data_IF_167096065210
#
_entry.id   IF_167096065210
#
_cell.length_a   1.000
_cell.length_b   1.000
_cell.length_c   1.000
_cell.angle_alpha   90.00
_cell.angle_beta   90.00
_cell.angle_gamma   90.00
#
_symmetry.space_group_name_H-M   'P 1'
#
loop_
_entity.id
_entity.type
_entity.pdbx_description
1 polymer ?
#
# COMPACT_ATOMS: atom_id res chain seq x y z
N UNK A 1 42.01 -7.80 -56.13
CA UNK A 1 41.21 -8.95 -56.69
C UNK A 1 39.99 -9.16 -55.72
N UNK A 2 39.31 -8.65 -56.06
CA UNK A 2 37.76 -8.89 -56.91
C UNK A 2 37.49 -10.35 -56.58
N UNK A 3 36.02 -10.30 -55.74
CA UNK A 3 34.80 -10.37 -56.54
C UNK A 3 33.99 -11.51 -56.29
N UNK A 4 32.81 -11.56 -55.72
CA UNK A 4 31.77 -11.25 -56.14
C UNK A 4 30.71 -11.99 -55.40
N UNK A 5 29.33 -11.18 -54.97
CA UNK A 5 28.12 -11.64 -55.26
C UNK A 5 27.19 -12.95 -54.67
N UNK A 6 26.37 -13.21 -54.44
CA UNK A 6 24.95 -13.14 -54.42
C UNK A 6 23.71 -13.38 -52.94
N UNK A 7 22.82 -12.46 -52.73
CA UNK A 7 21.65 -12.42 -52.79
C UNK A 7 21.01 -13.42 -52.33
N UNK A 8 20.21 -13.81 -51.33
CA UNK A 8 19.13 -14.50 -51.50
C UNK A 8 18.57 -14.24 -49.93
N UNK A 9 16.87 -12.89 -50.21
CA UNK A 9 16.25 -12.85 -49.10
C UNK A 9 15.17 -14.09 -48.89
N UNK A 10 14.92 -14.02 -47.59
CA UNK A 10 13.46 -14.82 -47.00
C UNK A 10 13.39 -13.98 -45.97
N UNK A 11 12.18 -13.36 -45.99
CA UNK A 11 11.79 -12.70 -44.86
C UNK A 11 11.24 -13.92 -43.70
N UNK A 12 11.05 -13.61 -42.62
CA UNK A 12 9.71 -14.33 -41.87
C UNK A 12 9.54 -13.72 -40.83
N UNK A 13 8.58 -13.14 -40.70
CA UNK A 13 7.46 -12.17 -39.23
C UNK A 13 8.60 -12.18 -37.88
N UNK A 14 9.00 -11.10 -37.47
CA UNK A 14 9.02 -10.68 -36.12
C UNK A 14 7.42 -10.82 -35.65
N UNK A 15 7.40 -12.50 -34.82
CA UNK A 15 5.86 -12.27 -34.02
C UNK A 15 6.33 -11.40 -33.12
N UNK A 16 5.97 -10.70 -32.39
CA UNK A 16 6.05 -9.80 -31.26
C UNK A 16 6.24 -10.35 -29.98
N UNK A 17 6.89 -10.27 -29.37
CA UNK A 17 7.24 -11.09 -28.14
C UNK A 17 6.16 -10.24 -26.77
N UNK A 18 5.86 -10.75 -26.46
CA UNK A 18 4.48 -10.79 -25.26
C UNK A 18 5.60 -9.41 -24.22
N UNK A 19 6.59 -9.47 -24.39
CA UNK A 19 7.38 -9.25 -23.20
C UNK A 19 7.11 -7.54 -23.30
N UNK A 20 6.88 -6.61 -24.75
CA UNK A 20 7.72 -5.51 -24.86
C UNK A 20 6.03 -4.56 -24.07
N UNK A 21 4.95 -5.57 -23.58
CA UNK A 21 4.09 -4.97 -22.74
C UNK A 21 4.50 -4.69 -21.57
N UNK A 22 5.62 -5.51 -20.68
CA UNK A 22 5.53 -6.08 -19.67
C UNK A 22 6.30 -4.56 -18.98
N UNK A 23 7.44 -3.88 -20.07
CA UNK A 23 8.03 -2.71 -19.48
C UNK A 23 7.12 -1.46 -19.94
N UNK A 24 6.00 -1.54 -20.67
CA UNK A 24 5.09 -0.70 -20.86
C UNK A 24 4.12 -0.38 -19.71
N UNK A 25 3.58 -1.64 -18.94
CA UNK A 25 2.91 -1.55 -18.03
C UNK A 25 3.72 -0.81 -16.36
N UNK A 26 4.79 -1.18 -16.35
CA UNK A 26 5.41 -0.44 -14.99
C UNK A 26 5.55 1.01 -15.28
N UNK A 27 6.14 1.28 -16.60
CA UNK A 27 6.45 2.78 -17.41
C UNK A 27 5.06 3.23 -17.40
N UNK A 28 3.31 2.73 -18.05
CA UNK A 28 2.44 3.20 -18.15
C UNK A 28 1.35 3.26 -16.44
N UNK A 29 2.04 2.89 -15.24
CA UNK A 29 1.31 3.06 -14.35
C UNK A 29 2.09 4.24 -13.68
N UNK A 30 3.46 4.92 -14.01
CA UNK A 30 3.90 5.90 -13.79
C UNK A 30 3.51 7.21 -15.06
N UNK A 31 3.35 6.58 -16.26
CA UNK A 31 3.08 7.86 -17.34
C UNK A 31 1.40 8.21 -17.27
N UNK A 32 0.70 7.18 -16.82
CA UNK A 32 -0.70 7.40 -16.87
C UNK A 32 -1.09 8.29 -15.63
N UNK A 33 -0.10 8.84 -14.48
CA UNK A 33 -0.02 10.07 -13.53
C UNK A 33 -0.01 11.13 -14.47
N UNK A 34 0.86 11.10 -15.24
CA UNK A 34 1.09 12.59 -16.26
C UNK A 34 0.20 13.43 -16.92
N UNK A 35 -0.95 12.59 -17.42
CA UNK A 35 -1.77 12.88 -18.18
C UNK A 35 -3.09 13.25 -17.72
N UNK A 36 -3.48 13.51 -16.54
CA UNK A 36 -4.75 14.09 -16.41
C UNK A 36 -4.82 15.35 -15.94
N UNK A 37 -5.07 15.89 -17.04
CA UNK A 37 -5.47 17.60 -16.96
C UNK A 37 -7.16 17.13 -16.67
N UNK A 38 -7.10 17.90 -15.33
CA UNK A 38 -8.08 18.29 -14.55
C UNK A 38 -9.19 19.15 -15.14
N UNK A 39 -10.13 18.98 -16.03
CA UNK A 39 -11.31 19.47 -16.17
C UNK A 39 -12.23 19.64 -15.25
N UNK A 40 -12.04 20.79 -14.44
CA UNK A 40 -12.67 21.62 -13.27
C UNK A 40 -14.42 21.28 -13.48
N UNK A 41 -14.97 20.88 -13.08
CA UNK A 41 -16.05 20.89 -12.75
C UNK A 41 -16.52 21.62 -11.48
N UNK A 42 -16.98 22.91 -12.33
CA UNK A 42 -17.38 23.94 -11.67
C UNK A 42 -18.79 23.69 -10.78
N UNK A 43 -18.43 23.02 -9.86
CA UNK A 43 -19.35 23.24 -8.44
C UNK A 43 -19.43 24.41 -7.88
N UNK A 44 -20.60 25.08 -7.85
CA UNK A 44 -21.45 26.08 -7.42
C UNK A 44 -21.15 26.10 -5.48
N UNK A 45 -19.78 26.11 -5.28
CA UNK A 45 -19.79 25.90 -3.55
C UNK A 45 -19.83 27.28 -3.55
N UNK A 46 -20.19 27.90 -2.18
CA UNK A 46 -19.39 29.27 -1.79
C UNK A 46 -18.54 28.81 -0.81
N UNK A 47 -17.21 28.91 -1.14
CA UNK A 47 -16.48 27.99 0.03
C UNK A 47 -16.44 29.33 1.23
N UNK A 48 -16.48 28.69 2.53
CA UNK A 48 -16.97 28.89 4.18
C UNK A 48 -15.21 29.19 4.06
N UNK A 49 -14.83 30.11 5.03
CA UNK A 49 -13.33 30.52 5.53
C UNK A 49 -12.80 29.66 6.13
N UNK A 50 -13.76 28.44 7.12
CA UNK A 50 -13.19 27.30 8.00
C UNK A 50 -12.62 26.41 6.48
N UNK A 51 -13.18 26.19 5.49
CA UNK A 51 -13.13 25.34 4.96
C UNK A 51 -11.54 25.61 4.19
N UNK A 52 -11.58 26.57 3.78
CA UNK A 52 -10.62 27.31 2.78
C UNK A 52 -8.78 27.15 4.01
N UNK A 53 -9.53 27.50 5.30
CA UNK A 53 -8.01 27.56 6.55
C UNK A 53 -7.49 25.93 6.44
N UNK A 54 -8.63 25.36 6.70
CA UNK A 54 -8.52 24.06 6.80
C UNK A 54 -7.62 23.20 5.80
N UNK A 55 -8.01 23.34 4.62
CA UNK A 55 -7.42 22.93 2.93
C UNK A 55 -5.85 23.55 2.90
N UNK A 56 -6.06 25.05 2.98
CA UNK A 56 -4.86 25.78 2.71
C UNK A 56 -3.54 25.87 3.86
N UNK A 57 -4.03 26.19 4.64
CA UNK A 57 -3.62 27.02 5.81
C UNK A 57 -2.25 25.80 7.54
N UNK A 58 -4.01 24.94 7.64
CA UNK A 58 -3.89 24.03 8.70
C UNK A 58 -2.56 23.27 8.57
N UNK A 59 -2.21 22.47 7.39
CA UNK A 59 -1.35 21.74 6.91
C UNK A 59 0.56 22.21 7.29
N UNK A 60 0.05 23.40 7.39
CA UNK A 60 1.66 23.85 7.95
C UNK A 60 1.65 24.88 9.46
N UNK A 61 0.06 25.13 9.72
CA UNK A 61 -0.13 26.03 10.39
C UNK A 61 -0.96 25.36 11.85
N UNK A 62 -0.43 23.76 12.55
CA UNK A 62 -1.17 23.20 13.07
C UNK A 62 0.29 23.44 14.49
N UNK A 63 -0.69 22.97 15.51
CA UNK A 63 0.10 22.66 17.08
C UNK A 63 1.77 22.07 16.62
N UNK A 64 1.84 20.66 16.21
CA UNK A 64 2.67 20.19 15.62
C UNK A 64 3.89 21.07 15.03
N UNK A 65 3.50 21.90 14.11
CA UNK A 65 4.21 22.04 12.69
C UNK A 65 4.47 23.73 12.67
N UNK A 66 3.58 24.53 13.14
CA UNK A 66 3.68 25.91 13.94
C UNK A 66 4.73 27.24 13.26
N UNK A 67 4.69 26.55 11.55
CA UNK A 67 5.45 27.55 10.75
C UNK A 67 5.52 28.87 11.21
N UNK A 68 6.52 29.69 11.59
CA UNK A 68 6.37 30.89 11.89
C UNK A 68 5.89 31.22 13.78
N UNK A 69 5.79 30.33 14.37
CA UNK A 69 4.99 30.42 15.98
C UNK A 69 3.66 30.54 15.15
N UNK A 70 2.72 30.37 14.26
CA UNK A 70 1.38 30.37 13.61
C UNK A 70 0.53 29.22 13.77
N UNK A 71 -0.30 29.09 14.87
CA UNK A 71 -1.04 28.30 14.85
C UNK A 71 -2.46 28.64 14.76
N UNK A 72 -3.52 27.65 13.68
CA UNK A 72 -4.53 28.21 13.09
C UNK A 72 -5.87 26.76 13.24
N UNK A 73 -5.48 26.33 14.47
CA UNK A 73 -6.64 25.21 15.21
C UNK A 73 -7.73 25.70 15.99
N UNK A 74 -7.28 26.86 16.23
CA UNK A 74 -8.60 27.50 16.82
C UNK A 74 -8.24 29.32 17.16
N UNK A 75 -9.52 29.70 17.22
CA UNK A 75 -9.83 31.08 17.18
C UNK A 75 -8.71 31.91 18.38
N UNK A 76 -8.70 31.29 19.54
CA UNK A 76 -7.70 31.48 20.28
C UNK A 76 -6.41 31.61 19.65
N UNK A 77 -5.55 30.77 19.41
CA UNK A 77 -4.45 30.32 18.39
C UNK A 77 -4.00 31.71 17.42
N UNK A 78 -4.82 31.53 16.60
CA UNK A 78 -4.85 32.60 15.66
C UNK A 78 -4.97 33.68 16.28
N UNK A 79 -5.51 34.24 16.88
CA UNK A 79 -5.62 35.33 17.93
C UNK A 79 -4.08 35.87 18.66
N UNK A 80 -3.61 35.01 19.34
CA UNK A 80 -2.57 34.92 19.65
C UNK A 80 -0.92 35.35 18.82
N UNK A 81 -1.57 35.26 17.40
CA UNK A 81 -0.67 35.65 16.14
C UNK A 81 0.51 34.41 15.71
N UNK A 82 1.87 35.31 15.72
CA UNK A 82 2.91 34.35 15.42
C UNK A 82 4.29 35.14 15.67
N UNK A 83 5.53 34.61 15.31
CA UNK A 83 6.70 35.22 15.93
C UNK A 83 6.85 36.52 15.50
N UNK A 84 6.21 36.79 14.64
CA UNK A 84 6.30 38.27 14.11
C UNK A 84 5.21 38.78 14.40
N UNK A 85 4.38 38.58 15.62
CA UNK A 85 3.21 39.57 16.00
C UNK A 85 2.06 39.42 15.57
N UNK A 86 0.48 39.81 15.34
CA UNK A 86 -0.58 39.73 15.19
C UNK A 86 -1.01 39.45 13.73
N UNK A 87 -1.17 38.10 13.06
CA UNK A 87 -1.83 37.75 12.48
C UNK A 87 -2.89 38.72 11.53
N UNK A 88 -4.00 38.58 12.84
CA UNK A 88 -5.26 38.64 12.30
C UNK A 88 -5.80 39.68 13.14
N UNK A 89 -6.70 40.80 12.47
CA UNK A 89 -7.28 41.48 13.67
C UNK A 89 -8.84 41.51 13.49
N UNK A 90 -9.43 41.03 14.11
CA UNK A 90 -10.79 40.98 14.14
C UNK A 90 -11.90 42.17 13.37
N UNK A 91 -12.74 42.07 12.34
CA UNK A 91 -13.36 43.56 11.59
C UNK A 91 -12.74 44.30 11.03
N UNK A 92 -11.34 44.11 10.99
CA UNK A 92 -10.10 44.92 10.23
C UNK A 92 -9.49 44.41 8.90
N UNK A 93 -9.97 44.23 7.77
CA UNK A 93 -9.08 43.38 7.22
C UNK A 93 -8.05 43.84 6.59
N UNK A 94 -7.65 45.27 6.55
CA UNK A 94 -6.84 46.36 5.92
C UNK A 94 -5.67 45.65 6.74
N UNK A 95 -5.82 45.85 7.94
CA UNK A 95 -4.59 45.72 9.19
C UNK A 95 -4.52 44.58 9.68
N UNK A 96 -5.02 43.35 9.05
CA UNK A 96 -4.87 41.80 9.16
C UNK A 96 -3.87 41.61 8.17
N UNK A 97 -2.55 41.01 8.53
CA UNK A 97 -1.55 40.66 7.94
C UNK A 97 -1.40 39.60 7.13
N UNK A 98 -2.02 38.65 7.74
CA UNK A 98 -2.98 37.36 6.58
C UNK A 98 -3.14 37.62 5.14
N UNK A 99 -4.06 38.48 5.29
CA UNK A 99 -4.40 38.97 3.81
C UNK A 99 -3.38 39.97 3.03
N UNK A 100 -2.56 40.36 3.76
CA UNK A 100 -1.17 40.90 3.07
C UNK A 100 -0.32 39.57 2.03
N UNK A 101 -0.23 38.61 3.11
CA UNK A 101 0.49 37.28 2.72
C UNK A 101 0.20 36.58 1.15
N UNK A 102 -1.53 37.06 1.12
CA UNK A 102 -2.12 35.76 0.03
C UNK A 102 -1.59 36.35 -1.67
N UNK A 103 -1.43 37.58 -1.79
CA UNK A 103 -1.22 38.03 -3.06
C UNK A 103 -0.18 37.73 -3.43
N UNK A 104 0.23 36.88 -5.03
CA UNK A 104 1.36 36.13 -5.75
C UNK A 104 2.67 37.15 -5.70
N UNK A 105 2.55 38.16 -5.56
CA UNK A 105 3.83 39.52 -5.71
C UNK A 105 4.27 39.47 -4.22
N UNK A 106 3.42 38.79 -3.25
CA UNK A 106 3.94 38.99 -1.25
C UNK A 106 5.46 38.21 -1.24
N UNK A 107 6.40 39.03 -0.36
CA UNK A 107 7.59 38.31 -0.09
C UNK A 107 7.29 37.16 0.68
N UNK A 108 6.33 37.01 1.28
CA UNK A 108 5.95 36.71 1.81
C UNK A 108 4.63 35.64 1.88
N UNK A 109 4.69 35.14 0.25
CA UNK A 109 3.22 34.42 -0.01
C UNK A 109 2.91 33.64 0.29
N UNK A 110 1.40 33.10 0.60
CA UNK A 110 0.83 32.05 1.34
C UNK A 110 -0.33 31.76 0.65
N UNK A 111 -0.48 30.12 0.76
CA UNK A 111 -0.04 29.26 0.62
C UNK A 111 1.46 29.33 -0.41
N UNK A 112 2.74 28.38 -0.36
CA UNK A 112 3.68 28.51 -0.81
C UNK A 112 3.57 27.62 -1.97
N UNK A 113 2.73 26.83 -2.20
CA UNK A 113 2.48 26.02 -3.32
C UNK A 113 1.73 26.11 -4.10
N UNK A 114 0.92 27.54 -4.39
CA UNK A 114 0.01 28.22 -4.83
C UNK A 114 -0.82 29.36 -4.84
N UNK A 115 -1.30 30.07 -5.53
CA UNK A 115 -2.20 31.27 -5.38
C UNK A 115 -3.44 30.56 -5.40
N UNK A 116 -4.10 31.35 -3.87
CA UNK A 116 -5.20 31.06 -4.11
C UNK A 116 -6.30 32.15 -4.55
N UNK A 117 -7.38 31.47 -5.16
CA UNK A 117 -8.44 32.47 -6.33
C UNK A 117 -9.11 33.52 -5.48
N UNK A 118 -9.20 34.82 -6.23
CA UNK A 118 -9.69 35.93 -5.89
C UNK A 118 -10.84 35.73 -5.10
N UNK A 119 -11.56 34.65 -5.61
CA UNK A 119 -12.95 34.30 -4.64
C UNK A 119 -12.37 33.73 -3.11
N UNK A 120 -11.58 32.62 -2.97
CA UNK A 120 -11.53 32.45 -1.51
C UNK A 120 -10.22 33.76 -0.89
N UNK A 121 -10.07 34.93 -1.87
CA UNK A 121 -9.39 35.79 -0.86
C UNK A 121 -10.34 36.59 -0.23
N UNK A 122 -11.38 36.79 -0.83
CA UNK A 122 -13.12 37.53 -0.71
C UNK A 122 -13.31 36.82 -0.02
N UNK A 123 -13.70 35.51 0.68
CA UNK A 123 -14.06 35.04 1.46
C UNK A 123 -13.03 35.11 2.88
N UNK A 124 -12.02 35.09 2.68
CA UNK A 124 -11.10 35.21 4.11
C UNK A 124 -11.45 36.80 4.43
N UNK A 125 -11.54 37.64 3.34
CA UNK A 125 -11.51 39.20 3.88
C UNK A 125 -13.00 39.61 4.19
N UNK A 126 -13.88 39.04 3.87
CA UNK A 126 -15.38 39.14 4.38
C UNK A 126 -15.50 38.56 5.41
N UNK A 127 -14.85 37.24 6.10
CA UNK A 127 -15.00 36.24 7.25
C UNK A 127 -13.99 37.26 8.33
N UNK A 128 -13.00 38.22 8.09
CA UNK A 128 -12.16 38.84 9.07
C UNK A 128 -13.28 40.00 9.39
N UNK A 129 -13.93 40.83 8.36
CA UNK A 129 -14.51 41.94 8.82
C UNK A 129 -16.20 41.41 9.22
N UNK A 130 -16.63 40.74 9.31
CA UNK A 130 -17.72 39.94 9.94
C UNK A 130 -16.44 39.50 11.57
N UNK A 131 -16.23 39.54 12.14
CA UNK A 131 -15.16 39.42 13.48
C UNK A 131 -14.78 38.27 13.07
N UNK A 132 -14.68 37.42 12.25
CA UNK A 132 -13.93 35.97 12.32
C UNK A 132 -14.86 35.16 13.55
N UNK A 133 -16.23 34.99 12.66
CA UNK A 133 -17.03 33.67 13.22
C UNK A 133 -16.57 32.38 13.08
N UNK A 134 -16.36 31.69 14.34
CA UNK A 134 -15.46 30.08 14.12
C UNK A 134 -16.06 29.17 14.29
N UNK A 135 -16.24 28.15 13.20
CA UNK A 135 -16.89 27.44 13.79
C UNK A 135 -15.92 25.86 13.85
N UNK A 136 -15.71 25.69 15.10
CA UNK A 136 -14.60 24.11 15.02
C UNK A 136 -14.91 22.72 14.92
N UNK A 137 -16.66 22.38 14.52
CA UNK A 137 -16.80 21.34 14.20
C UNK A 137 -16.91 21.27 12.25
N UNK A 138 -16.69 22.68 12.25
CA UNK A 138 -16.49 22.80 10.14
C UNK A 138 -15.04 22.66 10.16
N UNK A 139 -14.08 23.01 11.05
CA UNK A 139 -12.74 23.21 11.00
C UNK A 139 -12.20 21.91 10.98
N UNK A 140 -13.02 20.95 12.00
CA UNK A 140 -12.45 19.44 12.38
C UNK A 140 -12.95 18.82 11.24
N UNK A 141 -13.85 18.98 10.80
CA UNK A 141 -15.27 18.62 9.89
C UNK A 141 -13.66 17.80 8.56
N UNK A 142 -13.67 16.62 8.75
CA UNK A 142 -13.35 16.05 7.51
C UNK A 142 -14.33 16.29 6.96
N UNK A 143 -14.26 16.59 5.94
CA UNK A 143 -14.74 16.72 4.25
C UNK A 143 -15.32 15.15 4.43
N UNK A 144 -16.58 14.73 4.90
CA UNK A 144 -16.95 13.78 3.67
C UNK A 144 -17.53 14.28 2.38
N UNK A 145 -15.92 14.83 1.68
CA UNK A 145 -16.42 14.76 0.23
C UNK A 145 -17.15 13.55 -0.04
N UNK A 146 -18.21 13.95 -0.53
CA UNK A 146 -18.60 13.51 -1.07
C UNK A 146 -18.31 12.69 -2.40
N UNK A 147 -17.43 11.43 -1.99
CA UNK A 147 -17.24 10.91 -3.07
C UNK A 147 -17.04 10.95 -4.22
N UNK A 148 -16.25 11.64 -4.81
CA UNK A 148 -16.06 12.30 -6.02
C UNK A 148 -16.41 11.08 -6.49
N UNK A 149 -17.20 10.40 -7.32
CA UNK A 149 -17.44 9.27 -7.79
C UNK A 149 -16.10 9.04 -9.11
N UNK A 150 -15.54 8.65 -8.28
CA UNK A 150 -14.39 8.10 -9.33
C UNK A 150 -14.71 7.19 -10.22
N UNK A 151 -14.86 7.53 -11.54
CA UNK A 151 -15.37 6.98 -12.10
C UNK A 151 -13.91 5.49 -12.79
N UNK A 152 -13.90 4.50 -11.46
CA UNK A 152 -12.90 4.01 -11.85
C UNK A 152 -13.52 2.56 -13.28
N UNK A 153 -12.42 2.73 -14.34
CA UNK A 153 -12.88 2.08 -15.73
C UNK A 153 -12.47 0.37 -15.37
N UNK A 154 -13.77 -0.28 -15.78
CA UNK A 154 -13.08 -1.56 -15.08
C UNK A 154 -11.37 -1.91 -15.57
N UNK A 155 -11.61 -3.30 -15.18
CA UNK A 155 -9.63 -3.81 -14.92
C UNK A 155 -9.56 -4.17 -16.38
N UNK A 156 -9.32 -4.89 -17.38
CA UNK A 156 -8.82 -5.25 -18.28
C UNK A 156 -9.18 -6.66 -18.14
N UNK A 157 -9.85 -6.89 -19.12
CA UNK A 157 -11.00 -9.09 -19.30
C UNK A 157 -9.60 -9.58 -18.71
N UNK A 158 -8.49 -9.22 -19.00
CA UNK A 158 -6.96 -10.35 -19.07
C UNK A 158 -6.67 -9.87 -17.47
N UNK A 159 -6.36 -9.20 -16.82
CA UNK A 159 -5.90 -8.84 -16.20
C UNK A 159 -6.45 -9.79 -14.44
N UNK A 160 -5.88 -10.18 -14.17
CA UNK A 160 -6.63 -11.04 -12.57
C UNK A 160 -5.34 -11.43 -12.06
N UNK A 161 -4.81 -10.77 -11.55
CA UNK A 161 -3.59 -10.89 -10.43
C UNK A 161 -4.19 -11.33 -8.85
N UNK A 162 -3.11 -12.45 -8.35
CA UNK A 162 -3.39 -12.51 -7.61
C UNK A 162 -2.07 -12.07 -6.88
N UNK A 163 -2.90 -11.08 -5.75
CA UNK A 163 -2.76 -10.06 -4.81
C UNK A 163 -2.14 -10.61 -3.70
N UNK A 164 -3.54 -11.20 -2.90
CA UNK A 164 -3.39 -11.49 -1.66
C UNK A 164 -3.74 -12.73 -1.42
N UNK A 165 -3.63 -13.65 -0.85
CA UNK A 165 -3.74 -14.99 0.12
C UNK A 165 -3.64 -15.11 1.64
N UNK A 166 -4.94 -15.89 2.10
CA UNK A 166 -5.05 -16.06 3.50
C UNK A 166 -5.46 -17.48 3.40
N UNK A 167 -5.08 -18.38 4.85
CA UNK A 167 -5.73 -19.71 4.87
C UNK A 167 -6.77 -18.99 5.94
N UNK A 168 -8.35 -19.66 5.72
CA UNK A 168 -9.01 -19.76 6.21
C UNK A 168 -8.92 -20.34 7.62
N UNK A 169 -9.92 -20.55 8.54
CA UNK A 169 -9.86 -21.33 10.07
C UNK A 169 -9.62 -22.51 9.87
N UNK A 170 -10.11 -23.32 9.00
CA UNK A 170 -10.36 -24.61 8.63
C UNK A 170 -9.01 -25.70 8.12
N UNK A 171 -8.06 -24.20 8.00
CA UNK A 171 -6.91 -24.75 7.12
C UNK A 171 -6.83 -25.66 5.60
N UNK A 172 -8.00 -25.98 5.63
CA UNK A 172 -8.18 -27.06 4.65
C UNK A 172 -9.31 -25.75 3.13
N UNK A 173 -9.01 -24.96 3.46
CA UNK A 173 -9.73 -23.60 2.71
C UNK A 173 -8.81 -22.46 2.79
N UNK A 174 -8.69 -21.99 1.21
CA UNK A 174 -7.88 -20.41 1.27
C UNK A 174 -8.75 -19.42 0.51
N UNK A 175 -8.73 -18.55 0.81
CA UNK A 175 -9.44 -16.96 0.30
C UNK A 175 -7.77 -16.50 -0.17
N UNK A 176 -8.29 -15.98 -1.60
CA UNK A 176 -7.34 -15.06 -2.28
C UNK A 176 -8.20 -14.45 -3.19
N UNK A 177 -7.56 -13.15 -3.49
CA UNK A 177 -7.95 -12.17 -4.73
C UNK A 177 -7.93 -12.77 -5.90
N UNK A 178 -8.50 -12.00 -7.00
CA UNK A 178 -8.63 -12.48 -8.35
C UNK A 178 -8.68 -11.24 -9.13
N UNK A 179 -8.15 -10.38 -9.43
CA UNK A 179 -8.44 -8.76 -9.51
C UNK A 179 -9.14 -8.56 -8.69
N UNK A 180 -10.41 -7.92 -9.18
CA UNK A 180 -11.75 -7.64 -8.61
C UNK A 180 -12.57 -8.26 -7.72
N UNK A 181 -11.87 -9.89 -7.92
CA UNK A 181 -13.15 -10.80 -7.43
C UNK A 181 -12.44 -11.84 -6.45
N UNK A 182 -12.67 -12.83 -5.48
CA UNK A 182 -12.47 -13.38 -4.19
C UNK A 182 -12.41 -15.18 -5.12
N UNK A 183 -11.83 -15.35 -4.52
CA UNK A 183 -11.48 -16.87 -5.33
C UNK A 183 -11.27 -17.67 -3.63
N UNK A 184 -12.22 -18.57 -3.68
CA UNK A 184 -12.85 -19.66 -2.56
C UNK A 184 -11.90 -20.64 -3.05
N UNK A 185 -10.59 -21.52 -2.40
CA UNK A 185 -10.14 -22.53 -2.69
C UNK A 185 -9.95 -23.37 -1.80
N UNK A 186 -10.47 -24.97 -2.04
CA UNK A 186 -10.43 -25.79 -1.12
C UNK A 186 -9.03 -26.64 -1.71
N UNK A 187 -8.28 -26.24 -0.75
CA UNK A 187 -6.65 -26.86 -0.44
C UNK A 187 -6.60 -28.26 0.08
N UNK A 188 -6.11 -29.00 -1.20
CA UNK A 188 -5.75 -30.83 -0.98
C UNK A 188 -4.41 -30.43 -1.41
N UNK A 189 -3.75 -31.63 -1.22
CA UNK A 189 -2.10 -31.87 -1.65
C UNK A 189 -1.85 -32.26 -3.04
N UNK A 190 -2.94 -32.77 -3.37
CA UNK A 190 -2.81 -33.72 -4.58
C UNK A 190 -3.80 -32.41 -5.79
N UNK A 191 -5.11 -31.78 -5.52
CA UNK A 191 -6.09 -31.86 -6.13
C UNK A 191 -6.68 -30.50 -5.39
N UNK A 192 -6.68 -29.02 -5.70
CA UNK A 192 -6.77 -28.50 -5.12
C UNK A 192 -7.89 -27.42 -6.30
N UNK A 193 -8.90 -27.18 -5.63
CA UNK A 193 -10.25 -26.72 -6.62
C UNK A 193 -11.08 -25.76 -5.75
N UNK A 194 -11.02 -24.92 -6.94
CA UNK A 194 -11.92 -23.58 -6.57
C UNK A 194 -13.28 -23.77 -6.85
N UNK A 195 -13.77 -23.56 -5.61
CA UNK A 195 -15.06 -23.54 -4.99
C UNK A 195 -16.14 -22.75 -5.67
N UNK A 196 -15.73 -21.38 -5.16
CA UNK A 196 -16.51 -20.48 -5.66
C UNK A 196 -15.63 -19.16 -5.99
N UNK A 197 -16.10 -18.09 -6.62
CA UNK A 197 -16.09 -16.77 -7.36
C UNK A 197 -16.92 -15.62 -6.69
N UNK A 198 -16.49 -14.40 -6.16
CA UNK A 198 -17.39 -13.48 -5.67
C UNK A 198 -17.22 -12.11 -6.01
N UNK A 199 -17.61 -11.25 -6.88
CA UNK A 199 -17.00 -10.18 -7.27
C UNK A 199 -17.39 -9.11 -6.81
N UNK A 200 -16.78 -8.79 -5.43
CA UNK A 200 -16.83 -7.73 -4.66
C UNK A 200 -16.74 -6.28 -5.02
N UNK A 201 -15.90 -5.87 -5.48
CA UNK A 201 -15.55 -4.92 -6.03
C UNK A 201 -15.33 -4.80 -7.48
N UNK A 202 -15.26 -2.79 -7.69
CA UNK A 202 -15.02 -2.12 -9.06
C UNK A 202 -13.75 -2.07 -9.53
N UNK A 203 -12.64 -2.26 -8.72
CA UNK A 203 -11.10 -2.12 -8.65
C UNK A 203 -10.42 -3.59 -8.04
N UNK A 204 -9.02 -3.52 -8.37
CA UNK A 204 -8.03 -4.76 -7.91
C UNK A 204 -8.27 -5.01 -6.34
N UNK A 205 -8.58 -5.71 -6.12
CA UNK A 205 -8.50 -5.67 -4.37
C UNK A 205 -6.56 -6.62 -3.82
N UNK A 206 -6.05 -5.74 -3.23
CA UNK A 206 -4.95 -5.95 -2.89
C UNK A 206 -4.66 -6.19 -1.42
N UNK A 207 -5.34 -6.15 -0.32
CA UNK A 207 -5.14 -6.83 0.57
C UNK A 207 -6.33 -7.43 1.54
N UNK A 208 -6.06 -8.41 1.81
CA UNK A 208 -7.39 -9.11 2.44
C UNK A 208 -6.61 -10.10 3.97
N UNK A 209 -7.86 -9.67 4.93
CA UNK A 209 -7.30 -10.03 6.42
C UNK A 209 -8.43 -11.11 6.86
N UNK A 210 -8.04 -12.15 7.61
CA UNK A 210 -9.05 -13.49 7.77
C UNK A 210 -8.92 -12.89 9.61
N UNK A 211 -10.23 -12.74 9.98
CA UNK A 211 -10.80 -12.93 11.59
C UNK A 211 -11.26 -14.20 11.78
N UNK A 212 -10.36 -14.91 12.21
CA UNK A 212 -10.63 -16.36 12.72
C UNK A 212 -11.40 -16.53 13.77
N UNK A 213 -11.68 -15.71 14.75
CA UNK A 213 -12.55 -15.41 15.93
C UNK A 213 -13.59 -15.52 15.96
N UNK A 214 -14.15 -14.60 14.41
CA UNK A 214 -15.14 -14.09 14.21
C UNK A 214 -16.07 -14.55 12.92
N UNK A 215 -15.00 -15.92 12.33
CA UNK A 215 -15.57 -16.58 11.00
C UNK A 215 -15.59 -15.17 10.05
N UNK A 216 -15.08 -14.55 10.23
CA UNK A 216 -15.44 -13.28 8.71
C UNK A 216 -13.79 -13.01 7.60
N UNK A 217 -13.51 -12.57 6.79
CA UNK A 217 -13.08 -12.05 5.71
C UNK A 217 -12.87 -10.65 5.53
N UNK A 218 -11.97 -9.83 5.51
CA UNK A 218 -12.06 -8.40 5.41
C UNK A 218 -11.29 -8.28 3.90
N UNK A 219 -12.04 -7.48 3.04
CA UNK A 219 -10.62 -7.35 1.79
C UNK A 219 -10.98 -5.73 1.53
N UNK A 220 -9.71 -5.12 1.09
CA UNK A 220 -9.69 -3.71 1.00
C UNK A 220 -9.82 -3.60 -0.39
N UNK A 221 -10.02 -2.43 -1.01
CA UNK A 221 -9.92 -2.11 -2.26
C UNK A 221 -10.13 -0.55 -2.36
N UNK A 222 -10.62 0.10 -3.50
CA UNK A 222 -10.32 1.54 -3.75
C UNK A 222 -11.38 2.43 -2.82
N UNK A 223 -10.42 2.83 -1.68
CA UNK A 223 -11.45 3.54 -0.87
C UNK A 223 -12.68 3.15 0.39
N UNK A 224 -12.51 1.60 0.22
CA UNK A 224 -13.68 0.62 0.57
C UNK A 224 -12.62 -0.59 1.43
N UNK A 225 -13.75 -1.10 2.51
CA UNK A 225 -13.05 -1.97 2.89
C UNK A 225 -14.56 -2.80 3.48
N UNK A 226 -14.58 -4.22 2.59
CA UNK A 226 -15.83 -5.13 3.17
C UNK A 226 -15.32 -6.08 3.89
N UNK A 227 -16.58 -6.69 5.06
CA UNK A 227 -16.82 -7.20 6.20
C UNK A 227 -17.34 -8.60 5.24
N UNK A 228 -17.03 -9.96 5.53
CA UNK A 228 -17.82 -11.03 4.77
C UNK A 228 -18.02 -12.06 6.01
N UNK A 229 -19.31 -12.65 5.72
CA UNK A 229 -19.36 -13.74 6.71
C UNK A 229 -18.67 -14.63 5.82
N UNK A 230 -17.64 -15.63 6.52
CA UNK A 230 -16.61 -17.11 6.01
C UNK A 230 -17.63 -17.79 5.34
N UNK A 231 -19.06 -18.10 6.33
CA UNK A 231 -20.04 -19.54 5.97
C UNK A 231 -20.56 -19.35 4.54
N UNK A 232 -21.21 -17.90 4.49
CA UNK A 232 -21.98 -17.82 3.57
C UNK A 232 -21.76 -16.98 2.32
N UNK A 233 -20.49 -16.53 2.72
CA UNK A 233 -19.55 -15.54 1.09
C UNK A 233 -20.64 -14.23 1.24
N UNK A 234 -21.45 -13.56 2.58
CA UNK A 234 -22.25 -12.53 1.96
C UNK A 234 -21.54 -11.51 2.63
N UNK A 235 -22.02 -10.38 2.25
CA UNK A 235 -20.72 -8.62 3.08
C UNK A 235 -22.30 -8.66 4.07
N UNK A 236 -21.38 -8.87 5.35
CA UNK A 236 -21.72 -8.29 6.65
C UNK A 236 -21.81 -6.62 7.08
N UNK A 237 -20.42 -5.77 6.33
CA UNK A 237 -20.53 -4.15 6.54
C UNK A 237 -19.78 -3.57 5.31
N UNK A 238 -19.69 -2.95 5.06
CA UNK A 238 -18.80 -1.91 4.38
C UNK A 238 -18.32 -0.22 5.11
N UNK A 239 -16.75 -0.46 5.11
CA UNK A 239 -16.40 1.19 5.74
C UNK A 239 -16.40 1.93 4.03
N UNK A 240 -16.35 2.93 4.29
CA UNK A 240 -15.87 3.64 3.25
C UNK A 240 -15.39 5.18 3.79
N UNK A 241 -16.27 5.16 4.70
CA UNK A 241 -15.82 7.00 5.59
C UNK A 241 -14.33 7.49 5.93
N UNK A 242 -13.90 8.23 5.12
CA UNK A 242 -12.26 8.76 5.85
C UNK A 242 -11.07 7.51 4.78
N UNK A 243 -11.74 7.02 3.89
CA UNK A 243 -11.16 6.24 2.70
C UNK A 243 -10.64 6.79 1.47
N UNK A 244 -9.97 7.49 1.13
CA UNK A 244 -9.37 8.24 -0.14
C UNK A 244 -8.67 7.66 -1.05
N UNK A 245 -8.08 6.57 -0.78
CA UNK A 245 -6.69 5.42 -1.31
C UNK A 245 -7.21 4.36 -1.73
N UNK A 246 -6.45 3.52 -2.13
CA UNK A 246 -6.29 2.21 -2.06
C UNK A 246 -5.82 1.50 -0.67
N UNK A 247 -6.76 0.17 -0.28
CA UNK A 247 -6.12 -0.54 0.76
C UNK A 247 -5.32 -1.16 0.27
N UNK A 248 -3.77 -1.23 0.66
CA UNK A 248 -2.74 -1.89 0.17
C UNK A 248 -2.65 -3.30 1.16
N UNK A 249 -2.68 -2.97 2.10
CA UNK A 249 -2.55 -3.53 3.31
C UNK A 249 -3.80 -3.38 4.58
N UNK A 250 -3.68 -4.96 5.30
CA UNK A 250 -4.85 -4.89 5.91
C UNK A 250 -4.41 -6.22 6.85
N UNK A 251 -4.61 -5.76 8.47
CA UNK A 251 -3.92 -6.67 9.52
C UNK A 251 -4.92 -6.80 10.58
N UNK A 252 -4.70 -7.70 10.93
CA UNK A 252 -5.30 -7.75 12.27
C UNK A 252 -4.45 -7.81 13.15
N UNK A 253 -4.71 -7.06 14.75
CA UNK A 253 -3.91 -7.11 15.21
C UNK A 253 -3.63 -8.46 16.32
N UNK A 254 -2.30 -8.66 16.98
CA UNK A 254 -2.34 -10.18 17.74
C UNK A 254 -3.54 -10.32 18.81
N UNK A 255 -3.69 -9.43 19.70
CA UNK A 255 -4.95 -9.43 20.44
C UNK A 255 -6.38 -9.38 19.88
N UNK A 256 -6.33 -9.69 18.71
CA UNK A 256 -7.78 -9.52 18.05
C UNK A 256 -8.50 -8.53 18.04
N UNK A 257 -8.13 -7.55 18.56
CA UNK A 257 -9.50 -6.05 18.88
C UNK A 257 -8.85 -5.40 17.94
N UNK A 258 -7.91 -4.93 17.43
CA UNK A 258 -7.40 -3.77 16.14
C UNK A 258 -7.66 -4.75 14.67
N UNK A 259 -8.59 -3.77 13.89
CA UNK A 259 -7.77 -3.64 12.66
C UNK A 259 -7.01 -2.87 11.79
N UNK A 260 -6.02 -2.92 11.26
CA UNK A 260 -5.04 -1.78 10.38
C UNK A 260 -4.94 -2.07 9.57
N UNK A 261 -5.25 -0.85 8.47
CA UNK A 261 -5.41 -0.94 7.05
C UNK A 261 -4.31 -0.02 6.23
N UNK A 262 -3.71 -0.22 5.98
CA UNK A 262 -2.55 0.70 5.42
C UNK A 262 -3.19 1.06 3.84
N UNK A 263 -3.71 2.89 3.73
CA UNK A 263 -4.30 3.25 2.54
C UNK A 263 -3.12 4.18 1.99
N UNK A 264 -3.37 4.12 0.47
CA UNK A 264 -1.93 4.44 -0.56
C UNK A 264 -2.42 5.49 -1.48
N UNK A 265 -1.98 6.41 -1.41
CA UNK A 265 -2.32 7.06 -2.57
C UNK A 265 -0.88 7.57 -3.40
N UNK A 266 -0.46 6.87 -4.32
CA UNK A 266 0.66 6.60 -5.11
C UNK A 266 1.77 7.70 -5.17
N UNK A 267 2.65 8.09 -4.68
CA UNK A 267 3.70 9.63 -5.21
C UNK A 267 2.94 10.68 -4.15
N UNK A 268 1.84 10.41 -3.32
CA UNK A 268 1.44 11.38 -2.37
C UNK A 268 1.44 11.07 -1.01
N UNK A 269 1.06 10.12 -0.23
CA UNK A 269 0.64 9.53 1.29
C UNK A 269 0.34 8.41 1.02
N UNK A 270 1.17 7.57 2.53
CA UNK A 270 0.60 6.20 3.10
C UNK A 270 0.29 6.28 4.09
N UNK A 271 -0.95 6.26 4.41
CA UNK A 271 -1.81 6.22 5.91
C UNK A 271 -1.77 5.36 6.28
N UNK A 272 -1.83 5.33 7.78
CA UNK A 272 -2.51 3.81 8.57
C UNK A 272 -3.63 4.47 9.27
N UNK A 273 -4.80 3.43 8.90
CA UNK A 273 -6.04 3.69 10.04
C UNK A 273 -6.28 2.50 10.87
N UNK A 274 -6.54 2.95 12.04
CA UNK A 274 -6.72 1.78 13.04
C UNK A 274 -8.14 1.63 13.64
N UNK A 275 -8.80 0.98 12.79
CA UNK A 275 -10.51 0.47 13.57
C UNK A 275 -10.29 -0.50 14.99
N UNK A 276 -11.81 0.13 15.82
CA UNK A 276 -11.62 -1.42 16.46
C UNK A 276 -12.62 -2.39 15.90
N UNK A 277 -12.18 -3.42 15.93
CA UNK A 277 -12.65 -4.78 14.65
C UNK A 277 -13.81 -5.15 15.22
N UNK A 278 -14.20 -5.04 16.56
CA UNK A 278 -15.35 -5.45 16.97
C UNK A 278 -16.74 -4.58 16.52
N UNK A 279 -16.19 -3.04 16.67
CA UNK A 279 -17.19 -2.54 16.71
C UNK A 279 -17.36 -1.62 14.75
N UNK A 280 -16.27 -2.23 14.58
CA UNK A 280 -16.10 -1.60 13.20
C UNK A 280 -16.21 0.09 12.70
N UNK A 281 -15.46 0.76 13.80
CA UNK A 281 -15.31 2.59 14.03
C UNK A 281 -14.08 2.65 14.36
N UNK A 282 -13.55 4.11 12.94
CA UNK A 282 -12.41 4.12 13.03
C UNK A 282 -11.88 4.86 14.41
N UNK A 283 -10.33 4.41 14.99
CA UNK A 283 -9.84 4.94 16.31
C UNK A 283 -9.39 6.01 16.20
N UNK A 284 -8.30 5.97 14.89
CA UNK A 284 -7.20 6.90 15.04
C UNK A 284 -7.01 6.66 13.08
N UNK A 285 -6.04 7.53 12.81
CA UNK A 285 -5.52 7.45 11.49
C UNK A 285 -4.46 8.48 11.27
N UNK A 286 -3.45 8.54 10.79
CA UNK A 286 -1.86 9.37 10.39
C UNK A 286 -1.47 8.82 9.51
N UNK A 287 -0.84 10.28 8.61
CA UNK A 287 0.28 9.50 7.89
C UNK A 287 1.80 8.81 8.12
N UNK A 288 1.94 7.81 7.75
CA UNK A 288 2.62 7.10 8.17
C UNK A 288 3.51 7.20 7.06
N UNK A 289 3.81 7.54 6.01
CA UNK A 289 4.78 7.34 4.74
C UNK A 289 4.82 8.38 3.93
N UNK A 290 5.53 9.11 3.25
CA UNK A 290 5.41 9.94 2.27
C UNK A 290 5.01 9.26 0.78
N UNK A 291 5.10 7.82 0.78
CA UNK A 291 4.08 7.38 -0.60
C UNK A 291 3.70 6.09 -0.41
N UNK A 292 3.59 5.17 -0.78
CA UNK A 292 2.65 3.73 -0.76
C UNK A 292 3.23 3.02 0.28
N UNK A 293 2.60 2.57 1.03
CA UNK A 293 3.02 1.60 2.09
C UNK A 293 2.46 -0.03 1.20
N UNK A 294 3.54 -0.53 1.39
CA UNK A 294 3.14 -2.15 0.53
C UNK A 294 2.99 -3.39 1.15
N UNK A 295 3.51 -2.82 2.55
CA UNK A 295 3.30 -4.29 3.37
C UNK A 295 3.23 -3.90 4.91
N UNK A 296 2.71 -4.57 6.11
CA UNK A 296 2.77 -4.31 7.42
C UNK A 296 2.49 -5.47 8.34
N UNK A 297 3.61 -5.79 9.21
CA UNK A 297 3.75 -6.71 10.39
C UNK A 297 3.71 -6.05 11.59
N UNK A 298 3.25 -7.13 12.64
CA UNK A 298 3.31 -6.88 13.75
C UNK A 298 4.39 -7.78 14.78
N UNK A 299 5.14 -7.29 15.33
CA UNK A 299 6.04 -8.12 16.26
C UNK A 299 5.23 -9.31 16.99
N UNK A 300 5.72 -10.50 17.23
CA UNK A 300 5.32 -11.51 18.27
C UNK A 300 4.40 -11.22 19.62
N UNK A 301 5.08 -10.24 19.84
CA UNK A 301 4.88 -9.51 21.34
C UNK A 301 3.88 -8.50 21.22
N UNK A 302 3.22 -8.34 20.23
CA UNK A 302 2.32 -7.07 19.92
C UNK A 302 2.66 -6.01 20.28
N UNK A 303 4.06 -5.71 20.38
CA UNK A 303 4.49 -4.45 20.89
C UNK A 303 4.61 -3.27 19.81
N UNK A 304 5.48 -3.38 18.54
CA UNK A 304 5.14 -2.90 17.15
C UNK A 304 4.36 -3.24 15.96
N UNK A 305 4.13 -2.11 15.11
CA UNK A 305 3.59 -2.68 14.05
C UNK A 305 4.99 -2.04 13.18
N UNK A 306 5.42 -2.98 11.77
CA UNK A 306 6.45 -2.54 10.74
C UNK A 306 5.98 -2.21 9.92
N UNK A 307 5.98 -0.97 9.09
CA UNK A 307 5.74 -0.78 7.27
C UNK A 307 6.69 -0.80 7.15
N UNK A 308 6.57 -1.38 5.29
CA UNK A 308 7.30 -0.97 4.53
C UNK A 308 6.73 -0.29 3.43
N UNK A 309 7.48 0.60 2.93
CA UNK A 309 7.02 1.85 1.99
C UNK A 309 7.72 2.08 0.47
N UNK A 310 6.89 2.72 -0.29
CA UNK A 310 7.55 3.29 -1.71
C UNK A 310 8.84 4.19 -1.50
N UNK A 311 8.80 4.96 -0.49
CA UNK A 311 9.65 6.16 0.06
C UNK A 311 10.79 5.63 0.48
N UNK A 312 10.99 4.31 0.53
CA UNK A 312 12.79 3.77 0.55
C UNK A 312 12.85 3.33 2.37
N UNK A 313 11.39 3.81 2.81
CA UNK A 313 12.09 3.35 4.61
C UNK A 313 11.13 2.07 5.01
N UNK A 314 11.62 1.79 6.10
CA UNK A 314 10.89 0.98 6.78
C UNK A 314 10.49 2.26 8.17
N UNK A 315 9.41 1.52 8.73
CA UNK A 315 8.84 2.54 10.11
C UNK A 315 8.39 1.85 11.07
N UNK A 316 8.88 1.95 12.12
CA UNK A 316 8.50 1.00 13.60
C UNK A 316 7.40 2.05 14.09
N UNK A 317 5.99 1.45 15.06
CA UNK A 317 5.07 1.92 15.11
C UNK A 317 4.66 1.16 16.53
N UNK A 318 4.48 2.28 17.65
CA UNK A 318 4.36 1.77 19.15
C UNK A 318 3.13 1.16 19.13
N UNK A 319 2.49 0.00 19.40
CA UNK A 319 0.76 -0.50 18.72
C UNK A 319 0.07 0.32 20.56
N UNK A 320 0.69 0.42 21.08
CA UNK A 320 -0.18 1.47 22.13
C UNK A 320 -0.33 2.76 21.86
N UNK A 321 0.68 3.42 21.56
CA UNK A 321 0.44 4.85 21.41
C UNK A 321 0.77 5.32 20.40
N UNK A 322 0.50 4.72 19.11
CA UNK A 322 0.50 5.28 17.81
C UNK A 322 1.71 5.95 17.45
N UNK A 323 2.76 6.07 17.72
CA UNK A 323 3.93 7.22 17.62
C UNK A 323 4.82 6.70 17.16
N UNK A 324 6.10 6.98 16.09
CA UNK A 324 6.77 6.42 15.52
C UNK A 324 7.97 6.39 16.36
N UNK A 325 8.35 5.12 16.68
CA UNK A 325 9.61 4.62 17.45
C UNK A 325 11.37 4.86 16.83
N UNK A 326 11.15 4.46 15.49
CA UNK A 326 11.91 4.49 15.10
C UNK A 326 11.62 4.04 12.81
N UNK A 327 12.95 4.63 12.01
CA UNK A 327 12.84 4.18 11.11
C UNK A 327 14.62 3.92 10.56
N UNK A 328 13.63 2.81 9.97
CA UNK A 328 15.07 1.87 8.99
C UNK A 328 15.48 2.26 7.54
N UNK A 329 16.60 3.11 7.37
CA UNK A 329 16.72 3.22 6.60
C UNK A 329 18.48 2.29 5.98
N UNK A 330 18.50 2.26 4.30
CA UNK A 330 19.25 1.09 3.86
C UNK A 330 19.02 1.00 2.48
N UNK A 331 17.76 0.65 2.09
CA UNK A 331 17.07 0.54 0.46
C UNK A 331 17.03 1.95 0.01
N UNK A 332 17.36 1.24 -1.15
CA UNK A 332 17.55 2.53 -2.47
C UNK A 332 16.36 2.41 -3.33
N UNK A 333 15.79 1.16 -3.07
CA UNK A 333 14.08 1.54 -4.09
C UNK A 333 13.10 1.16 -3.34
N UNK A 334 11.94 1.37 -3.49
CA UNK A 334 10.59 0.78 -2.62
C UNK A 334 11.08 -0.62 -2.13
N UNK A 335 10.29 -0.92 -0.23
CA UNK A 335 10.12 -1.86 -0.41
C UNK A 335 9.02 -2.58 -0.04
N UNK A 336 9.12 -3.70 -0.39
CA UNK A 336 8.44 -4.71 -1.06
C UNK A 336 7.75 -5.41 0.01
N UNK A 337 8.00 -6.21 0.84
CA UNK A 337 7.78 -7.03 1.96
C UNK A 337 9.15 -7.13 3.51
N UNK A 338 8.24 -7.66 4.29
CA UNK A 338 8.31 -7.69 5.06
C UNK A 338 8.31 -9.38 5.94
N UNK A 339 9.82 -9.53 6.82
CA UNK A 339 9.16 -10.82 7.34
C UNK A 339 9.51 -10.76 8.77
N UNK A 340 9.31 -11.31 9.99
CA UNK A 340 9.86 -11.15 11.59
C UNK A 340 10.28 -12.56 11.71
N UNK A 341 11.69 -12.43 12.05
CA UNK A 341 12.28 -13.91 12.79
C UNK A 341 11.89 -13.65 14.09
N UNK A 342 10.63 -14.16 14.67
CA UNK A 342 10.09 -14.05 15.98
C UNK A 342 11.16 -14.52 17.11
N UNK A 343 12.31 -15.54 17.15
CA UNK A 343 12.72 -15.96 18.11
C UNK A 343 13.95 -15.79 17.92
N UNK A 344 14.69 -15.07 17.02
CA UNK A 344 15.94 -14.44 17.09
C UNK A 344 16.12 -12.93 17.50
N UNK A 345 14.87 -12.58 17.15
CA UNK A 345 14.62 -10.70 17.25
C UNK A 345 15.01 -10.41 15.73
N UNK A 346 15.16 -10.36 14.53
CA UNK A 346 14.98 -10.14 13.25
C UNK A 346 14.58 -9.68 12.78
N UNK A 347 14.22 -8.36 11.98
CA UNK A 347 13.52 -8.33 11.08
C UNK A 347 13.92 -8.16 9.91
N UNK A 348 13.77 -8.70 8.71
CA UNK A 348 13.95 -8.81 7.56
C UNK A 348 12.95 -7.99 6.21
N UNK A 349 13.51 -7.71 5.28
CA UNK A 349 13.05 -6.80 4.55
C UNK A 349 13.26 -7.15 3.19
N UNK A 350 12.67 -6.84 1.89
CA UNK A 350 12.93 -7.01 0.76
C UNK A 350 12.45 -6.17 -0.32
N UNK A 351 13.08 -5.88 -1.41
CA UNK A 351 12.85 -4.61 -2.25
C UNK A 351 12.51 -4.66 -3.34
N UNK A 352 12.88 -3.74 -3.98
CA UNK A 352 13.19 -2.88 -5.80
C UNK A 352 14.41 -2.95 -5.89
N UNK A 353 15.39 -2.67 -4.98
CA UNK A 353 16.21 -2.67 -4.76
C UNK A 353 17.49 -3.65 -5.08
N UNK A 354 16.47 -5.13 -5.07
CA UNK A 354 16.87 -7.04 -5.69
C UNK A 354 17.83 -7.45 -4.31
N UNK A 355 17.60 -6.42 -2.87
CA UNK A 355 18.53 -6.82 -1.87
C UNK A 355 17.58 -7.59 -0.77
N UNK A 356 17.77 -8.23 -0.03
CA UNK A 356 16.89 -8.80 1.17
C UNK A 356 17.93 -8.52 2.31
N UNK A 357 17.34 -7.11 3.41
CA UNK A 357 18.10 -7.07 4.32
C UNK A 357 17.34 -7.53 5.69
N UNK A 358 18.47 -7.48 6.58
CA UNK A 358 18.42 -8.14 7.83
C UNK A 358 19.07 -7.14 8.43
N UNK A 359 18.03 -7.04 10.06
CA UNK A 359 17.71 -5.98 10.64
C UNK A 359 17.75 -6.03 11.95
N UNK A 360 18.70 -5.53 12.92
CA UNK A 360 18.61 -6.04 14.90
C UNK A 360 17.57 -5.25 15.00
N UNK A 361 16.71 -6.31 15.96
CA UNK A 361 15.20 -5.42 16.14
C UNK A 361 15.99 -4.64 17.77
N UNK A 362 16.63 -4.67 18.71
CA UNK A 362 16.73 -4.32 19.93
C UNK A 362 17.25 -2.81 19.60
N UNK A 363 18.73 -3.05 18.46
CA UNK A 363 19.40 -2.13 17.93
C UNK A 363 18.63 -1.30 16.55
N UNK A 364 17.87 -1.64 16.07
CA UNK A 364 17.08 -1.04 14.64
C UNK A 364 18.43 -1.06 13.75
N UNK A 365 19.46 -1.69 13.63
CA UNK A 365 20.49 -1.67 13.03
C UNK A 365 20.68 -2.69 11.91
N UNK A 366 21.07 -2.24 10.60
CA UNK A 366 21.28 -3.52 9.36
C UNK A 366 22.64 -4.59 10.09
N UNK A 367 21.67 -5.29 9.81
CA UNK A 367 23.09 -6.20 9.90
C UNK A 367 24.05 -7.22 8.73
N UNK A 368 23.25 -7.45 8.16
CA UNK A 368 23.79 -7.90 6.39
C UNK A 368 22.71 -8.01 5.40
N UNK A 369 23.02 -8.04 4.35
CA UNK A 369 22.41 -8.10 3.28
C UNK A 369 22.36 -9.40 2.64
N UNK A 370 21.03 -10.40 2.39
CA UNK A 370 21.49 -11.93 1.70
C UNK A 370 21.15 -11.77 0.52
N UNK A 371 21.42 -12.87 -0.48
CA UNK A 371 21.44 -13.10 -1.68
C UNK A 371 21.88 -11.46 -2.52
N UNK A 372 22.86 -10.78 -2.35
CA UNK A 372 23.59 -10.03 -3.06
C UNK A 372 23.38 -9.70 -4.65
N UNK A 373 22.60 -8.91 -5.57
CA UNK A 373 22.00 -8.81 -6.49
C UNK A 373 21.65 -9.42 -7.25
N UNK A 374 20.33 -10.01 -6.74
CA UNK A 374 19.23 -10.64 -7.10
C UNK A 374 18.96 -9.92 -8.95
N UNK A 375 18.73 -10.79 -9.41
CA UNK A 375 18.40 -10.41 -11.33
C UNK A 375 17.46 -9.62 -11.37
N UNK A 376 16.69 -9.94 -10.90
CA UNK A 376 15.14 -9.41 -10.71
C UNK A 376 14.65 -8.84 -9.30
N UNK A 377 13.58 -7.99 -9.22
CA UNK A 377 13.37 -6.85 -7.64
C UNK A 377 12.25 -8.11 -6.86
N UNK A 378 13.03 -8.60 -5.76
CA UNK A 378 12.00 -9.11 -4.85
C UNK A 378 10.23 -8.39 -4.46
N UNK A 379 9.66 -9.50 -4.24
CA UNK A 379 7.88 -9.08 -4.48
C UNK A 379 7.72 -9.47 -3.22
N UNK A 380 7.99 -10.76 -2.50
CA UNK A 380 7.39 -10.88 -1.08
C UNK A 380 8.19 -12.10 -0.92
N UNK A 381 8.15 -12.16 0.64
CA UNK A 381 8.43 -12.72 1.71
C UNK A 381 7.87 -13.81 1.96
N UNK A 382 8.08 -14.91 2.98
CA UNK A 382 7.37 -15.54 3.92
C UNK A 382 8.32 -16.68 4.96
N UNK A 383 8.05 -16.15 6.05
CA UNK A 383 8.82 -16.98 7.33
C UNK A 383 8.08 -18.28 7.55
N UNK A 384 8.86 -19.09 7.84
CA UNK A 384 8.51 -20.61 8.06
C UNK A 384 8.83 -21.28 9.40
N UNK A 385 8.35 -20.70 10.46
CA UNK A 385 8.46 -20.50 12.20
C UNK A 385 8.62 -22.42 12.27
N UNK A 386 8.25 -23.28 11.66
CA UNK A 386 8.45 -24.65 11.74
C UNK A 386 10.03 -25.29 11.02
N UNK A 387 11.01 -24.47 10.21
CA UNK A 387 11.81 -24.95 9.95
C UNK A 387 13.19 -24.10 9.65
N UNK A 388 12.25 -22.38 10.44
CA UNK A 388 13.33 -21.74 10.55
C UNK A 388 13.90 -21.50 9.55
N UNK A 389 13.31 -21.28 8.92
CA UNK A 389 13.72 -20.70 6.90
C UNK A 389 12.97 -19.47 6.10
N UNK A 390 13.63 -18.64 5.41
CA UNK A 390 12.69 -17.32 5.00
C UNK A 390 13.01 -18.06 3.50
N UNK A 391 11.76 -17.64 3.08
CA UNK A 391 11.35 -18.45 1.50
C UNK A 391 10.83 -16.45 0.95
N UNK A 392 11.64 -16.75 -0.50
CA UNK A 392 11.12 -15.18 -1.44
C UNK A 392 10.72 -15.55 -2.61
N UNK A 393 10.17 -14.56 -3.21
CA UNK A 393 9.84 -14.59 -4.62
C UNK A 393 10.14 -13.36 -5.55
N UNK A 394 10.57 -13.54 -6.65
CA UNK A 394 11.29 -12.28 -6.97
C UNK A 394 9.60 -12.09 -8.72
N UNK A 395 10.18 -10.73 -8.95
CA UNK A 395 9.41 -10.58 -10.20
C UNK A 395 9.34 -11.70 -11.24
N UNK A 396 9.98 -12.36 -11.50
CA UNK A 396 9.92 -13.35 -12.37
C UNK A 396 9.46 -14.29 -12.24
N UNK A 397 9.12 -14.67 -10.97
CA UNK A 397 8.64 -15.85 -10.25
C UNK A 397 10.03 -17.15 -9.70
N UNK A 398 11.31 -16.46 -9.81
CA UNK A 398 12.20 -17.36 -9.09
C UNK A 398 11.53 -17.20 -7.39
N UNK A 399 11.86 -18.69 -7.13
CA UNK A 399 11.35 -19.10 -5.95
C UNK A 399 12.61 -18.99 -4.97
N UNK A 400 13.40 -18.85 -3.58
CA UNK A 400 14.66 -18.48 -3.07
C UNK A 400 13.94 -19.25 -1.91
N UNK A 401 14.77 -19.85 -0.94
CA UNK A 401 15.09 -19.99 0.35
C UNK A 401 16.38 -19.73 1.20
N UNK A 402 16.46 -19.39 2.16
CA UNK A 402 17.58 -18.85 3.02
C UNK A 402 17.52 -19.79 4.47
N UNK A 403 18.76 -19.70 4.82
CA UNK A 403 18.95 -21.26 6.30
C UNK A 403 19.94 -20.28 6.79
N UNK A 404 19.65 -20.24 7.86
CA UNK A 404 21.06 -20.26 9.02
C UNK A 404 20.88 -18.45 9.17
N UNK A 405 20.00 -17.86 9.31
CA UNK A 405 19.75 -16.31 9.65
C UNK A 405 20.39 -16.36 10.73
N UNK A 406 20.99 -15.47 11.38
CA UNK A 406 21.68 -15.25 12.66
C UNK A 406 21.85 -13.42 12.86
N UNK A 407 21.10 -13.73 14.25
CA UNK A 407 21.65 -12.34 15.13
C UNK A 407 22.69 -11.58 15.28
N UNK A 408 23.76 -12.35 15.02
CA UNK A 408 25.05 -12.06 15.89
C UNK A 408 25.93 -11.07 14.30
N UNK A 409 26.50 -10.09 14.38
CA UNK A 409 27.04 -9.09 14.07
C UNK A 409 28.81 -9.59 13.67
N UNK A 410 29.09 -10.65 14.55
CA UNK A 410 30.45 -10.75 14.96
C UNK A 410 31.24 -11.21 14.27
N UNK A 411 31.36 -11.89 12.54
CA UNK A 411 32.12 -11.90 11.54
C UNK A 411 31.49 -11.36 10.29
N UNK A 412 32.96 -11.06 9.75
CA UNK A 412 33.52 -10.49 8.38
C UNK A 412 32.81 -12.24 8.06
N UNK A 413 31.80 -12.48 7.73
CA UNK A 413 31.65 -14.25 7.61
C UNK A 413 30.84 -13.52 6.13
N UNK A 414 31.66 -13.83 5.16
CA UNK A 414 30.60 -14.08 3.38
C UNK A 414 30.00 -15.03 3.17
N UNK A 415 29.27 -15.42 4.73
CA UNK A 415 28.21 -16.77 4.31
C UNK A 415 27.02 -16.31 5.38
N UNK A 416 26.75 -15.44 5.85
CA UNK A 416 25.15 -15.47 6.52
C UNK A 416 24.12 -15.47 5.35
N UNK A 417 23.62 -16.59 5.65
CA UNK A 417 22.17 -17.25 4.95
C UNK A 417 22.60 -17.94 3.79
N UNK A 418 22.41 -19.32 4.09
CA UNK A 418 22.67 -19.88 2.29
C UNK A 418 21.21 -19.64 1.47
N UNK A 419 21.59 -19.01 0.30
CA UNK A 419 20.67 -18.86 -0.55
C UNK A 419 20.80 -20.32 -1.31
N UNK A 420 19.49 -20.90 -1.35
CA UNK A 420 19.26 -21.71 -2.66
C UNK A 420 17.84 -21.66 -3.44
N UNK A 421 18.11 -21.22 -4.82
CA UNK A 421 17.05 -21.32 -5.88
C UNK A 421 16.86 -22.82 -5.68
N UNK A 422 14.87 -22.56 -5.68
CA UNK A 422 14.21 -23.35 -5.32
C UNK A 422 13.80 -24.09 -6.53
N UNK A 423 13.08 -23.26 -7.65
CA UNK A 423 12.34 -23.27 -8.61
C UNK A 423 12.61 -21.69 -9.24
N UNK A 424 12.58 -22.19 -10.74
CA UNK A 424 12.32 -21.10 -11.54
C UNK A 424 10.78 -21.50 -12.77
N UNK A 425 9.57 -20.47 -12.06
CA UNK A 425 8.18 -20.52 -12.78
C UNK A 425 8.40 -19.93 -14.05
N UNK A 426 9.78 -19.47 -14.60
CA UNK A 426 9.17 -18.02 -15.28
C UNK A 426 8.18 -17.13 -16.02
N UNK A 427 7.08 -17.02 -14.91
CA UNK A 427 5.59 -16.61 -14.80
C UNK A 427 5.98 -15.58 -13.75
N UNK A 428 5.58 -14.29 -13.92
CA UNK A 428 5.46 -13.20 -13.21
C UNK A 428 4.59 -13.64 -12.10
N UNK A 429 5.65 -13.59 -10.73
CA UNK A 429 4.80 -13.80 -9.57
C UNK A 429 4.22 -12.58 -8.88
N UNK A 430 3.35 -12.85 -7.65
CA UNK A 430 3.14 -11.36 -7.48
C UNK A 430 2.59 -11.81 -5.63
N UNK A 431 2.45 -12.95 -5.42
CA UNK A 431 2.31 -13.20 -3.80
C UNK A 431 2.90 -14.85 -3.63
N UNK A 432 3.41 -14.64 -2.33
CA UNK A 432 3.41 -16.34 -1.65
C UNK A 432 3.28 -16.18 0.06
N UNK A 433 2.88 -17.54 -0.35
CA UNK A 433 1.84 -18.01 1.49
C UNK A 433 3.12 -19.48 1.61
N UNK A 434 3.06 -19.29 2.78
CA UNK A 434 3.35 -21.01 3.55
C UNK A 434 2.19 -21.40 4.29
N UNK A 435 1.70 -22.88 3.19
CA UNK A 435 0.83 -23.66 4.02
C UNK A 435 1.06 -24.78 5.51
N UNK A 436 1.29 -24.48 6.49
CA UNK A 436 2.04 -24.85 6.73
C UNK A 436 1.94 -26.59 7.31
N UNK A 437 0.63 -27.07 6.91
CA UNK A 437 -0.14 -28.69 7.28
C UNK A 437 0.78 -29.62 5.74
N UNK A 438 0.84 -28.65 5.07
CA UNK A 438 1.20 -29.17 3.65
C UNK A 438 2.84 -29.29 3.56
N UNK A 439 3.21 -28.58 4.08
CA UNK A 439 4.75 -28.10 4.50
C UNK A 439 4.65 -27.61 2.35
N UNK A 440 3.90 -26.97 2.02
CA UNK A 440 4.07 -26.31 0.66
C UNK A 440 4.22 -24.41 0.87
N UNK A 441 4.95 -24.50 -0.02
CA UNK A 441 5.05 -22.93 -0.45
C UNK A 441 3.53 -22.59 -1.59
N UNK A 442 2.70 -21.72 -1.52
CA UNK A 442 1.28 -21.36 -2.76
C UNK A 442 2.04 -20.36 -3.31
N UNK A 443 2.22 -20.04 -4.39
CA UNK A 443 2.94 -18.64 -5.10
C UNK A 443 1.60 -18.59 -5.80
N UNK A 444 0.88 -16.90 -6.16
CA UNK A 444 0.36 -16.60 -6.77
C UNK A 444 1.00 -15.67 -7.71
N UNK A 445 0.25 -15.74 -9.14
CA UNK A 445 0.82 -14.79 -10.37
C UNK A 445 -0.19 -14.03 -10.61
N UNK A 446 0.27 -12.96 -11.36
CA UNK A 446 -0.35 -11.78 -12.37
C UNK A 446 -1.22 -12.44 -13.25
N UNK A 447 -0.97 -13.80 -13.99
CA UNK A 447 -1.95 -14.26 -14.71
C UNK A 447 -3.11 -15.12 -13.98
N UNK A 448 -3.37 -14.76 -12.89
CA UNK A 448 -4.70 -15.77 -11.99
C UNK A 448 -4.18 -16.99 -11.97
N UNK A 449 -2.99 -17.84 -11.90
CA UNK A 449 -2.52 -19.22 -11.32
C UNK A 449 -2.47 -19.18 -9.96
N UNK A 450 -2.05 -20.18 -9.15
CA UNK A 450 -1.95 -20.61 -8.45
C UNK A 450 -0.95 -21.42 -8.39
N UNK A 451 0.29 -21.80 -7.84
CA UNK A 451 1.13 -22.83 -8.24
C UNK A 451 1.68 -23.52 -6.08
N UNK A 452 1.90 -24.51 -6.34
CA UNK A 452 2.31 -24.92 -5.50
C UNK A 452 3.50 -25.84 -5.45
N UNK A 453 4.61 -25.84 -4.58
CA UNK A 453 5.95 -26.08 -3.91
C UNK A 453 6.35 -26.64 -2.65
N UNK A 454 6.57 -28.28 -2.81
CA UNK A 454 7.38 -28.24 -1.83
C UNK A 454 8.28 -27.38 -1.22
N UNK A 455 8.35 -26.91 0.07
CA UNK A 455 9.34 -26.05 0.79
C UNK A 455 11.07 -26.86 0.56
N UNK A 456 11.19 -27.67 -0.46
CA UNK A 456 12.25 -28.04 -0.52
C UNK A 456 12.29 -27.42 -2.38
N UNK A 457 11.48 -27.17 -3.10
CA UNK A 457 11.15 -26.64 -4.72
C UNK A 457 10.47 -27.54 -5.76
N UNK A 458 10.21 -28.84 -5.02
CA UNK A 458 9.47 -29.41 -6.18
C UNK A 458 8.04 -28.91 -6.40
N UNK A 459 7.88 -28.70 -7.54
CA UNK A 459 6.17 -28.35 -7.69
C UNK A 459 5.48 -29.67 -7.18
N UNK A 460 4.28 -29.26 -6.95
CA UNK A 460 2.98 -30.21 -6.74
C UNK A 460 2.38 -30.26 -7.55
N UNK A 461 1.48 -28.91 -7.63
CA UNK A 461 0.29 -29.07 -8.77
C UNK A 461 0.09 -27.38 -9.04
N UNK A 462 -0.34 -27.29 -10.16
CA UNK A 462 -1.12 -25.75 -11.09
C UNK A 462 -2.21 -25.29 -10.97
N UNK A 463 -2.92 -24.56 -10.32
CA UNK A 463 -4.56 -24.00 -10.22
C UNK A 463 -4.40 -22.89 -11.46
N UNK A 464 -4.75 -22.85 -12.42
CA UNK A 464 -5.46 -21.53 -12.91
C UNK A 464 -6.99 -21.23 -12.56
N UNK A 465 -7.03 -20.30 -11.77
CA UNK A 465 -7.95 -19.65 -11.68
C UNK A 465 -8.84 -18.95 -12.23
N UNK A 466 -8.50 -18.42 -13.30
CA UNK A 466 -9.28 -17.60 -14.41
C UNK A 466 -9.75 -18.64 -15.57
N UNK A 467 -10.93 -19.05 -15.63
CA UNK A 467 -11.32 -20.21 -16.51
C UNK A 467 -10.92 -19.82 -18.05
N UNK A 468 -9.97 -20.73 -18.65
CA UNK A 468 -9.81 -21.08 -19.83
C UNK A 468 -10.81 -20.13 -20.77
N UNK A 469 -10.48 -19.51 -21.70
CA UNK A 469 -11.32 -18.73 -22.98
C UNK A 469 -11.61 -20.45 -23.34
N UNK A 470 -12.93 -20.50 -23.89
CA UNK A 470 -13.83 -21.68 -24.20
C UNK A 470 -13.59 -21.24 -25.90
N UNK A 471 -12.39 -22.16 -26.49
CA UNK A 471 -12.42 -21.37 -27.73
C UNK A 471 -13.83 -21.57 -28.67
N UNK A 472 -14.21 -20.76 -29.26
CA UNK A 472 -15.59 -20.93 -29.71
C UNK A 472 -14.96 -21.99 -31.07
N UNK A 473 -15.77 -23.15 -31.04
CA UNK A 473 -15.78 -23.70 -32.54
C UNK A 473 -15.94 -22.99 -33.45
N UNK A 474 -15.13 -23.11 -34.69
CA UNK A 474 -15.85 -22.31 -35.80
C UNK A 474 -17.03 -22.86 -35.98
N UNK A 475 -17.73 -21.58 -36.65
CA UNK A 475 -18.82 -21.74 -36.99
C UNK A 475 -19.50 -22.18 -37.80
N UNK A 476 -19.40 -23.45 -38.15
CA UNK A 476 -19.65 -24.26 -39.96
C UNK A 476 -20.67 -23.27 -40.78
#
# INVERSE_FOLDING_TARGET
MLSDLKHSAYGTGWRGSPWRYLFTLVAACVALVSSFHLKGATVSDQSNAMDLIREHCLPCHHADKAKGGLIMESRQYLLEGSDSGPVVIPGNPSESFLLATLPAESESHMPPEGQLSNEAITTLTQWIAEGMPWDEQRLRATESKQAASWFLEPLPKDYHPVLSMALASEHSTMITTLGSDLAIVELDKESPSMQRLITPHKDAIRSLAVDRDRHQWITGGFGRMLFWDAHTGEVLDEITDGLLGRITQLMISHDQTRLIACESLPGWSGNMHLFDLERRVPLFTWEAHKDEIFDCVETGDGSYWITASADHTIKLWESDTYREHDWLEGHTAPVMALAIHGDEGLWISAGNDRTIKVWERSSAERLYDLGRNHAYSLVDLAWDKASSRLYAINQRGDFYRYSELQAHSGAQSSNTGREKVLHRMRQPASSLMIWPEAQYAIIGTFSGALHAFTLDGEKRWELPLVPEPVALAPAD
#
